data_IF_282777510030
#
_entry.id   IF_282777510030
#
_cell.length_a   1.000
_cell.length_b   1.000
_cell.length_c   1.000
_cell.angle_alpha   90.00
_cell.angle_beta   90.00
_cell.angle_gamma   90.00
#
_symmetry.space_group_name_H-M   'P 1'
#
loop_
_entity.id
_entity.type
_entity.pdbx_description
1 polymer ?
#
# COMPACT_ATOMS: atom_id res chain seq x y z
N UNK A 1 0.34 13.25 -2.64
CA UNK A 1 0.91 13.08 -1.02
C UNK A 1 1.74 14.65 -1.30
N UNK A 2 1.91 14.89 -0.01
CA UNK A 2 2.66 16.17 0.19
C UNK A 2 4.17 15.65 1.02
N UNK A 3 5.24 16.58 0.67
CA UNK A 3 6.81 16.42 0.85
C UNK A 3 6.75 15.67 2.38
N UNK A 4 6.14 16.21 3.30
CA UNK A 4 6.17 15.65 4.63
C UNK A 4 5.12 14.55 4.79
N UNK A 5 4.10 14.12 4.11
CA UNK A 5 3.63 12.94 3.83
C UNK A 5 4.83 11.43 3.68
N UNK A 6 5.77 12.28 2.70
CA UNK A 6 6.47 11.29 1.70
C UNK A 6 7.70 11.00 2.88
N UNK A 7 8.39 11.88 3.85
CA UNK A 7 8.98 11.58 4.35
C UNK A 7 8.75 10.99 5.90
N UNK A 8 7.66 11.35 6.20
CA UNK A 8 6.82 10.03 7.47
C UNK A 8 6.55 8.89 6.83
N UNK A 9 6.54 8.57 5.58
CA UNK A 9 5.74 6.86 5.10
C UNK A 9 7.76 6.53 4.97
N UNK A 10 8.78 7.51 4.51
CA UNK A 10 9.67 6.72 4.10
C UNK A 10 10.14 6.48 5.63
N UNK A 11 10.09 7.18 7.00
CA UNK A 11 10.33 6.95 7.75
C UNK A 11 9.91 5.66 8.74
N UNK A 12 8.79 4.77 7.80
CA UNK A 12 8.15 3.81 8.35
C UNK A 12 9.42 2.68 8.09
N UNK A 13 10.09 2.33 6.98
CA UNK A 13 10.78 2.04 6.68
C UNK A 13 12.20 1.64 7.71
N UNK A 14 13.11 0.32 7.99
CA UNK A 14 13.95 -0.05 8.53
C UNK A 14 15.55 0.78 8.01
N UNK A 15 14.96 1.21 6.80
CA UNK A 15 16.70 1.58 5.63
C UNK A 15 16.33 2.65 5.53
N UNK A 16 17.69 3.74 5.88
CA UNK A 16 17.88 5.19 5.78
C UNK A 16 17.72 6.04 4.03
N UNK A 17 17.67 4.83 3.61
CA UNK A 17 18.40 5.26 2.01
C UNK A 17 17.37 4.79 0.92
N UNK A 18 16.42 4.32 1.23
CA UNK A 18 15.54 3.63 0.44
C UNK A 18 15.11 4.91 -0.92
N UNK A 19 15.16 4.48 -2.01
CA UNK A 19 14.25 5.26 -3.13
C UNK A 19 13.23 4.58 -3.69
N UNK A 20 12.28 5.29 -3.98
CA UNK A 20 10.75 4.67 -3.99
C UNK A 20 10.86 4.55 -5.90
N UNK A 21 10.55 3.83 -6.55
CA UNK A 21 10.20 3.84 -7.76
C UNK A 21 8.80 3.11 -8.46
N UNK A 22 7.96 4.45 -9.03
CA UNK A 22 6.61 4.11 -9.28
C UNK A 22 6.48 2.84 -10.56
N UNK A 23 5.38 1.80 -9.97
CA UNK A 23 5.34 0.86 -10.96
C UNK A 23 4.11 0.75 -11.34
N UNK A 24 2.82 1.38 -10.70
CA UNK A 24 1.61 1.68 -11.09
C UNK A 24 1.21 2.79 -10.50
N UNK A 25 0.41 3.58 -11.25
CA UNK A 25 -0.84 5.18 -10.82
C UNK A 25 -1.94 4.55 -11.78
N UNK A 26 -2.70 4.47 -10.65
CA UNK A 26 -4.19 4.17 -11.36
C UNK A 26 -4.66 5.11 -12.45
N UNK A 27 -4.66 6.23 -12.02
CA UNK A 27 -4.51 7.51 -12.74
C UNK A 27 -4.02 7.34 -13.56
N UNK A 28 -3.26 6.76 -14.54
CA UNK A 28 -1.94 6.59 -15.46
C UNK A 28 -2.21 5.52 -15.97
N UNK A 29 -2.16 4.53 -15.53
CA UNK A 29 -2.68 3.10 -16.15
C UNK A 29 -4.08 2.07 -15.92
N UNK A 30 -5.01 3.17 -15.78
CA UNK A 30 -6.55 2.67 -15.04
C UNK A 30 -6.59 2.11 -14.16
N UNK A 31 -7.91 2.12 -13.43
CA UNK A 31 -8.77 2.18 -12.31
C UNK A 31 -8.59 0.01 -12.48
N UNK A 32 -8.09 -0.64 -13.54
CA UNK A 32 -8.77 -2.27 -13.16
C UNK A 32 -7.78 -2.67 -12.36
N UNK A 33 -8.07 -4.30 -12.07
CA UNK A 33 -7.00 -5.16 -11.24
C UNK A 33 -6.14 -5.58 -12.17
N UNK A 34 -6.87 -6.17 -13.51
CA UNK A 34 -5.44 -6.07 -14.52
C UNK A 34 -4.73 -5.37 -14.42
N UNK A 35 -5.10 -4.04 -14.88
CA UNK A 35 -3.44 -3.20 -14.94
C UNK A 35 -2.15 -3.01 -13.78
N UNK A 36 -2.95 -3.08 -12.53
CA UNK A 36 -2.38 -3.43 -11.28
C UNK A 36 -1.55 -4.96 -11.69
N UNK A 37 -1.95 -5.70 -11.78
CA UNK A 37 -1.08 -7.07 -12.28
C UNK A 37 -0.14 -6.87 -12.92
N UNK A 38 -0.28 -6.64 -14.54
CA UNK A 38 0.65 -6.31 -15.54
C UNK A 38 1.57 -5.40 -14.67
N UNK A 39 1.60 -4.58 -13.97
CA UNK A 39 2.78 -3.82 -12.91
C UNK A 39 3.05 -4.25 -12.07
N UNK A 40 2.50 -4.82 -11.13
CA UNK A 40 3.22 -4.61 -9.99
C UNK A 40 3.13 -6.70 -9.31
N UNK A 41 2.71 -7.55 -10.36
CA UNK A 41 2.97 -8.89 -9.88
C UNK A 41 4.69 -9.24 -9.80
N UNK A 42 5.14 -10.28 -9.05
CA UNK A 42 6.82 -10.28 -9.03
C UNK A 42 7.04 -9.42 -9.15
N UNK A 43 6.67 -8.29 -8.79
CA UNK A 43 7.97 -6.55 -7.83
C UNK A 43 7.28 -6.81 -6.60
N UNK A 44 8.50 -6.90 -5.32
CA UNK A 44 8.72 -6.51 -4.66
C UNK A 44 10.26 -6.06 -3.92
N UNK A 45 10.21 -5.61 -2.46
CA UNK A 45 8.93 -5.20 -2.08
C UNK A 45 8.13 -4.20 -2.40
N UNK A 46 6.56 -3.76 -2.45
CA UNK A 46 5.52 -2.94 -2.34
C UNK A 46 5.61 -1.92 -1.16
N UNK A 47 5.03 -0.61 -1.48
CA UNK A 47 4.49 0.41 -0.69
C UNK A 47 3.32 0.50 -1.76
N UNK A 48 1.98 0.87 -1.31
CA UNK A 48 1.02 0.95 -1.91
C UNK A 48 0.38 2.31 -1.01
N UNK A 49 0.22 3.32 -1.85
CA UNK A 49 0.00 4.39 -1.34
C UNK A 49 -1.63 4.47 -1.84
N UNK A 50 -2.63 4.72 -1.00
CA UNK A 50 -4.00 5.14 -1.26
C UNK A 50 -4.28 6.80 -0.67
N UNK A 51 -4.65 7.29 -2.04
CA UNK A 51 -5.01 8.93 -2.06
C UNK A 51 -6.42 9.01 -2.32
N UNK A 52 -7.09 9.66 -1.32
CA UNK A 52 -8.71 10.27 -1.45
C UNK A 52 -8.69 11.78 -1.86
N UNK A 53 -9.27 12.38 -3.31
CA UNK A 53 -9.14 13.66 -3.33
C UNK A 53 -10.60 14.30 -2.64
N UNK A 54 -11.42 13.39 -2.79
CA UNK A 54 -13.02 13.65 -1.83
C UNK A 54 -12.73 13.78 -0.40
N UNK A 55 -12.20 12.88 0.23
CA UNK A 55 -12.28 12.85 1.21
C UNK A 55 -11.26 13.39 2.51
N UNK A 56 -9.99 13.63 1.46
CA UNK A 56 -8.76 14.49 1.73
C UNK A 56 -8.03 13.26 2.78
N UNK A 57 -7.83 12.16 2.31
CA UNK A 57 -7.21 10.78 3.22
C UNK A 57 -6.12 10.30 2.43
N UNK A 58 -4.76 10.26 2.95
CA UNK A 58 -3.54 9.52 2.62
C UNK A 58 -3.55 8.38 3.41
N UNK A 59 -3.47 6.85 2.93
CA UNK A 59 -3.66 5.59 3.92
C UNK A 59 -2.53 4.58 2.85
N UNK A 60 -2.71 3.50 3.21
CA UNK A 60 -2.00 2.63 2.02
C UNK A 60 -1.33 1.22 3.24
N UNK A 61 -0.57 0.41 2.47
CA UNK A 61 0.20 -0.41 3.32
C UNK A 61 1.54 -0.56 2.29
N UNK A 62 2.34 -1.58 3.40
CA UNK A 62 3.65 -2.33 2.37
C UNK A 62 3.58 -3.86 2.69
N UNK A 63 4.49 -4.40 1.51
CA UNK A 63 4.18 -5.52 1.80
C UNK A 63 5.70 -6.13 1.21
N UNK A 64 6.34 -6.75 2.23
CA UNK A 64 7.59 -7.11 1.98
C UNK A 64 7.69 -8.42 0.74
N UNK A 65 6.73 -9.10 0.92
CA UNK A 65 6.53 -10.11 -0.40
C UNK A 65 6.18 -9.74 -1.65
N UNK A 66 6.54 -9.99 -2.49
CA UNK A 66 6.23 -9.58 -4.42
C UNK A 66 4.75 -10.20 -4.59
N UNK A 67 3.50 -9.22 -5.11
CA UNK A 67 2.64 -9.50 -5.29
C UNK A 67 2.27 -10.76 -6.79
N UNK A 68 1.09 -12.09 -6.00
CA UNK A 68 1.09 -12.31 -7.39
C UNK A 68 -0.79 -12.54 -7.77
N UNK A 69 -0.97 -13.15 -8.54
CA UNK A 69 -2.26 -13.83 -8.90
C UNK A 69 -2.85 -15.19 -8.51
N UNK A 70 -2.03 -16.19 -7.55
CA UNK A 70 -3.28 -17.00 -6.63
C UNK A 70 -4.10 -16.26 -6.05
N UNK A 71 -4.79 -17.63 -6.04
CA UNK A 71 -6.10 -16.99 -4.77
C UNK A 71 -5.48 -17.43 -3.23
N UNK A 72 -4.90 -16.80 -2.70
CA UNK A 72 -4.42 -17.39 -1.38
C UNK A 72 -3.74 -16.28 -0.49
N UNK A 73 -3.86 -16.77 0.47
CA UNK A 73 -3.15 -15.24 1.42
C UNK A 73 -1.70 -16.08 1.57
N UNK A 74 -0.39 -14.85 1.73
CA UNK A 74 0.41 -14.89 1.89
C UNK A 74 1.17 -14.33 3.10
N UNK A 75 2.20 -15.17 3.80
CA UNK A 75 2.51 -15.05 4.87
C UNK A 75 3.60 -13.88 5.13
N UNK A 76 3.17 -12.82 5.45
CA UNK A 76 4.76 -11.52 5.71
C UNK A 76 4.82 -10.96 6.91
N UNK A 77 5.69 -10.90 7.91
CA UNK A 77 5.92 -10.56 8.73
C UNK A 77 6.35 -9.34 8.92
N UNK A 78 6.80 -8.50 7.78
CA UNK A 78 7.28 -7.11 7.79
C UNK A 78 6.23 -6.45 7.11
N UNK A 79 4.92 -6.97 6.82
CA UNK A 79 3.69 -6.14 6.58
C UNK A 79 3.13 -5.61 7.37
N UNK A 80 2.65 -3.67 6.94
CA UNK A 80 1.98 -3.31 7.87
C UNK A 80 1.08 -2.66 7.03
N UNK A 81 0.12 -1.84 8.11
CA UNK A 81 -0.78 -0.59 6.85
C UNK A 81 -0.09 0.59 7.72
N UNK A 82 -1.02 1.75 6.98
CA UNK A 82 -0.02 3.11 7.77
C UNK A 82 -1.45 4.16 7.20
N UNK A 83 -1.62 4.98 7.73
CA UNK A 83 -2.15 6.48 8.06
C UNK A 83 -1.38 7.49 7.70
N UNK A 84 -1.42 8.44 6.93
CA UNK A 84 -0.91 9.63 6.86
C UNK A 84 -1.31 10.71 7.23
N UNK A 85 -2.24 10.77 6.71
CA UNK A 85 -3.14 11.65 6.93
C UNK A 85 -4.87 11.24 6.99
N UNK A 86 -5.88 11.79 7.77
CA UNK A 86 -7.23 11.79 7.88
C UNK A 86 -7.84 12.91 8.04
N UNK A 87 -8.69 13.18 7.56
CA UNK A 87 -10.16 14.08 7.32
C UNK A 87 -11.26 13.94 8.55
N UNK A 88 -11.34 12.51 8.90
CA UNK A 88 -12.96 12.30 9.57
C UNK A 88 -12.22 12.40 11.24
N UNK A 89 -13.48 13.48 11.74
CA UNK A 89 -13.32 13.51 12.95
C UNK A 89 -12.82 13.10 13.76
N UNK A 90 -13.82 11.70 14.43
CA UNK A 90 -12.71 10.21 14.76
C UNK A 90 -11.44 10.08 15.00
N UNK A 91 -10.27 10.77 13.63
CA UNK A 91 -9.05 10.94 13.82
C UNK A 91 -8.82 12.19 13.73
N UNK A 92 -9.12 13.00 14.36
CA UNK A 92 -8.77 14.56 14.03
C UNK A 92 -7.60 14.67 14.95
N UNK A 93 -7.45 14.18 15.79
CA UNK A 93 -6.38 13.92 16.94
C UNK A 93 -4.98 13.01 16.12
N UNK A 94 -5.14 11.82 15.22
CA UNK A 94 -4.26 11.20 14.77
C UNK A 94 -3.46 11.79 13.95
N UNK A 95 -2.36 12.43 14.02
CA UNK A 95 -1.83 13.09 12.15
C UNK A 95 -1.21 11.89 11.83
N UNK A 96 -0.72 10.72 11.73
CA UNK A 96 0.18 9.67 11.57
C UNK A 96 0.26 8.18 12.06
N UNK A 97 -0.12 7.45 11.54
CA UNK A 97 -0.07 6.01 12.34
C UNK A 97 0.62 5.17 11.61
N UNK A 98 1.27 3.83 12.39
CA UNK A 98 1.74 2.82 11.43
C UNK A 98 1.43 1.69 12.61
N UNK A 99 0.46 0.20 12.02
CA UNK A 99 0.28 -0.62 12.47
C UNK A 99 0.73 -1.69 11.69
N UNK A 100 1.24 -3.07 12.23
CA UNK A 100 2.38 -4.13 12.17
C UNK A 100 1.14 -5.27 11.89
N UNK A 101 1.65 -6.57 11.12
CA UNK A 101 0.51 -7.39 10.95
C UNK A 101 0.61 -8.53 12.42
N UNK A 102 -0.56 -8.53 12.76
CA UNK A 102 -0.63 -9.18 14.27
C UNK A 102 -0.99 -10.74 13.71
N UNK A 103 -1.20 -11.08 12.23
CA UNK A 103 -1.49 -12.76 12.24
C UNK A 103 -0.41 -12.65 10.49
N UNK A 104 0.87 -13.06 10.91
CA UNK A 104 1.57 -12.78 9.59
C UNK A 104 1.11 -13.93 8.46
N UNK A 105 0.24 -14.97 8.86
CA UNK A 105 0.09 -16.21 7.72
C UNK A 105 -1.03 -15.90 6.75
N UNK A 106 -1.70 -14.96 7.48
CA UNK A 106 -3.04 -14.04 6.72
C UNK A 106 -2.50 -12.43 6.48
N UNK A 107 -1.17 -12.17 6.41
CA UNK A 107 -1.15 -10.32 5.86
C UNK A 107 -1.28 -9.91 4.93
N UNK A 108 -1.18 -10.66 3.48
CA UNK A 108 -1.67 -10.46 2.32
C UNK A 108 -2.79 -11.48 1.50
N UNK A 109 -3.47 -11.09 1.05
CA UNK A 109 -4.53 -11.82 -0.24
C UNK A 109 -4.39 -11.50 -1.46
N UNK A 110 -3.86 -12.66 -2.05
CA UNK A 110 -3.12 -12.74 -3.72
C UNK A 110 -4.91 -13.00 -4.00
N UNK A 111 -5.06 -12.04 -5.16
CA UNK A 111 -6.44 -12.19 -5.78
C UNK A 111 -6.12 -12.06 -7.65
N UNK A 112 -6.62 -12.71 -8.32
CA UNK A 112 -6.58 -12.88 -9.88
C UNK A 112 -7.20 -11.82 -10.39
N UNK A 113 -8.66 -11.30 -9.70
CA UNK A 113 -9.12 -9.70 -9.74
C UNK A 113 -9.02 -8.74 -8.90
N UNK A 114 -8.30 -9.01 -8.12
CA UNK A 114 -8.08 -7.68 -7.06
C UNK A 114 -7.27 -7.26 -7.18
N UNK A 115 -7.14 -5.82 -6.62
CA UNK A 115 -6.06 -5.13 -6.01
C UNK A 115 -5.25 -5.57 -4.90
N UNK A 116 -4.28 -4.52 -4.74
CA UNK A 116 -2.86 -4.86 -2.81
C UNK A 116 -4.13 -5.57 -2.04
N UNK A 117 -4.01 -6.20 -1.68
CA UNK A 117 -4.89 -6.42 -0.09
C UNK A 117 -4.48 -6.51 0.91
N UNK A 118 -4.69 -6.13 2.11
CA UNK A 118 -3.40 -6.17 3.11
C UNK A 118 -4.73 -6.83 4.34
N UNK A 119 -4.44 -7.64 5.22
CA UNK A 119 -5.43 -8.91 5.85
C UNK A 119 -6.68 -9.19 5.42
N UNK A 120 -7.84 -9.14 6.17
CA UNK A 120 -9.25 -9.79 5.54
C UNK A 120 -10.04 -8.59 4.84
N UNK A 121 -9.16 -7.32 4.69
CA UNK A 121 -10.20 -6.44 4.46
C UNK A 121 -9.81 -5.48 2.70
N UNK A 122 -10.67 -5.60 1.74
CA UNK A 122 -9.91 -4.98 0.64
C UNK A 122 -10.33 -3.56 0.24
N UNK A 123 -9.38 -2.81 -0.06
CA UNK A 123 -8.80 -1.70 -0.65
C UNK A 123 -9.35 -2.35 -2.36
N UNK A 124 -10.49 -1.53 -2.58
CA UNK A 124 -11.18 -1.37 -4.02
C UNK A 124 -12.08 -0.14 -3.99
N UNK A 125 -11.03 0.71 -4.43
CA UNK A 125 -11.69 2.19 -4.28
C UNK A 125 -10.81 2.95 -5.47
N UNK A 126 -11.71 3.42 -6.30
CA UNK A 126 -10.93 4.47 -7.21
C UNK A 126 -10.32 5.57 -6.07
N UNK A 127 -9.03 4.85 -6.10
CA UNK A 127 -7.64 5.66 -5.33
C UNK A 127 -6.68 6.13 -6.31
N UNK A 128 -5.70 6.77 -6.32
CA UNK A 128 -4.38 7.01 -6.95
C UNK A 128 -3.95 5.95 -5.83
N UNK A 129 -3.55 4.30 -6.39
CA UNK A 129 -2.82 3.32 -5.91
C UNK A 129 -1.38 3.52 -6.48
N UNK A 130 -0.38 3.81 -5.99
CA UNK A 130 0.93 4.20 -6.05
C UNK A 130 1.40 2.95 -5.57
N UNK A 131 2.05 2.33 -6.45
CA UNK A 131 2.62 0.65 -6.25
C UNK A 131 4.20 1.47 -5.99
N UNK A 132 5.04 1.26 -5.67
CA UNK A 132 6.78 1.78 -5.27
C UNK A 132 7.60 0.27 -4.74
N UNK A 133 8.41 0.28 -6.12
CA UNK A 133 9.78 -0.81 -5.60
C UNK A 133 10.62 -0.28 -4.42
N UNK A 134 10.72 -0.91 -3.58
CA UNK A 134 12.07 -0.38 -2.56
C UNK A 134 13.13 -0.98 -3.47
N UNK A 135 13.91 -0.36 -3.71
CA UNK A 135 15.35 -0.45 -4.53
C UNK A 135 16.89 -0.31 -3.30
N UNK A 136 17.45 -1.10 -3.14
CA UNK A 136 18.83 -1.32 -2.23
C UNK A 136 20.17 -0.29 -2.71
#
# INVERSE_FOLDING_TARGET
MTRKEQETLLSYFPRSKATLRLLFAASRDGFSAKAFHEKCDWNGPTVTVVQSKHFNHVFGGYASVPWDNRRDFKRDTDAFIFLLRSSLPTFSSLKSAKWTVKDPDCAVFHHPTGGPNFGISLFCFKLIIVCMEYMW
#
